data_IF_493631400067
#
_entry.id   IF_493631400067
#
_cell.length_a   1.000
_cell.length_b   1.000
_cell.length_c   1.000
_cell.angle_alpha   90.00
_cell.angle_beta   90.00
_cell.angle_gamma   90.00
#
_symmetry.space_group_name_H-M   'P 1'
#
loop_
_entity.id
_entity.type
_entity.pdbx_description
1 polymer ?
#
# COMPACT_ATOMS: atom_id res chain seq x y z
N UNK A 1 -8.83 1.29 2.57
CA UNK A 1 -7.97 1.13 3.74
C UNK A 1 -6.47 1.72 3.15
N UNK A 2 -6.09 2.49 4.19
CA UNK A 2 -4.87 2.77 4.69
C UNK A 2 -3.83 2.04 5.51
N UNK A 3 -2.72 1.79 4.63
CA UNK A 3 -1.61 1.08 5.60
C UNK A 3 -0.31 1.88 5.43
N UNK A 4 0.02 1.90 6.92
CA UNK A 4 1.22 3.32 7.10
C UNK A 4 1.93 2.11 7.87
N UNK A 5 3.14 2.08 7.21
CA UNK A 5 4.56 1.14 8.12
C UNK A 5 5.74 1.61 8.48
N UNK A 6 6.33 1.69 9.50
CA UNK A 6 8.43 2.00 9.56
C UNK A 6 8.45 0.89 9.46
N UNK A 7 9.31 0.46 8.59
CA UNK A 7 10.11 -1.10 8.55
C UNK A 7 11.39 -1.04 9.23
N UNK A 8 11.54 -0.16 10.01
CA UNK A 8 13.03 -0.01 10.97
C UNK A 8 14.00 -1.19 10.62
N UNK A 9 14.20 -2.12 11.03
CA UNK A 9 15.42 -3.01 10.99
C UNK A 9 14.10 -4.10 9.68
N UNK A 10 12.87 -4.18 9.62
CA UNK A 10 11.97 -4.77 8.83
C UNK A 10 12.53 -4.25 7.73
N UNK A 11 13.43 -4.62 6.33
CA UNK A 11 13.14 -4.60 5.39
C UNK A 11 11.75 -4.36 4.82
N UNK A 12 11.28 -2.94 4.03
CA UNK A 12 10.56 -2.63 3.06
C UNK A 12 9.70 -3.44 2.45
N UNK A 13 10.91 -3.95 1.66
CA UNK A 13 10.44 -4.78 0.24
C UNK A 13 9.54 -5.99 0.86
N UNK A 14 10.33 -6.61 1.64
CA UNK A 14 9.53 -8.24 2.92
C UNK A 14 8.33 -7.69 2.88
N UNK A 15 7.98 -6.67 3.51
CA UNK A 15 6.76 -5.97 3.98
C UNK A 15 5.60 -5.78 2.55
N UNK A 16 6.28 -5.57 1.44
CA UNK A 16 5.90 -5.15 0.04
C UNK A 16 5.52 -6.43 -0.33
N UNK A 17 6.52 -7.22 -0.43
CA UNK A 17 5.89 -8.61 -0.62
C UNK A 17 4.81 -9.28 -0.12
N UNK A 18 4.66 -9.50 1.72
CA UNK A 18 3.96 -9.67 2.34
C UNK A 18 2.10 -9.56 1.70
N UNK A 19 2.12 -8.25 1.70
CA UNK A 19 1.20 -7.22 1.50
C UNK A 19 0.90 -7.44 -0.20
N UNK A 20 1.87 -7.89 -1.37
CA UNK A 20 1.12 -8.25 -2.38
C UNK A 20 0.36 -9.66 -2.72
N UNK A 21 1.02 -10.73 -1.37
CA UNK A 21 0.84 -11.93 -1.42
C UNK A 21 -0.56 -12.00 -0.48
N UNK A 22 -1.07 -11.23 0.47
CA UNK A 22 -2.12 -10.72 1.38
C UNK A 22 -3.26 -10.86 -0.21
N UNK A 23 -3.01 -9.52 -0.51
CA UNK A 23 -3.95 -9.22 -1.37
C UNK A 23 -4.45 -9.81 -2.68
N UNK A 24 -3.36 -10.96 -3.22
CA UNK A 24 -4.07 -11.55 -4.15
C UNK A 24 -5.57 -12.85 -3.48
N UNK A 25 -4.87 -12.73 -2.06
CA UNK A 25 -5.72 -14.26 -1.44
C UNK A 25 -7.17 -13.17 -1.35
N UNK A 26 -7.16 -12.41 -1.60
CA UNK A 26 -8.54 -11.18 -1.43
C UNK A 26 -9.49 -11.71 -2.74
N UNK A 27 -10.62 -12.22 -2.02
CA UNK A 27 -11.74 -12.54 -3.54
C UNK A 27 -11.63 -10.78 -4.56
N UNK A 28 -12.20 -11.30 -5.78
CA UNK A 28 -12.54 -9.95 -6.70
C UNK A 28 -13.46 -8.91 -5.89
N UNK A 29 -14.85 -10.17 -5.29
CA UNK A 29 -16.04 -9.31 -4.89
C UNK A 29 -15.79 -8.71 -3.89
N UNK A 30 -14.82 -8.92 -2.95
CA UNK A 30 -14.14 -8.29 -1.74
C UNK A 30 -13.01 -6.77 -1.97
N UNK A 31 -12.44 -6.96 -3.20
CA UNK A 31 -11.65 -5.70 -3.74
C UNK A 31 -12.18 -4.14 -2.92
N UNK A 32 -11.44 -3.88 -2.21
CA UNK A 32 -11.66 -2.29 -1.72
C UNK A 32 -10.17 -1.35 -2.00
N UNK A 33 -10.40 -0.04 -2.35
CA UNK A 33 -8.91 0.95 -2.70
C UNK A 33 -8.39 0.28 -1.47
N UNK A 34 -6.44 1.00 -1.43
CA UNK A 34 -5.51 0.77 -0.74
C UNK A 34 -4.58 1.13 -1.41
N UNK A 35 -4.50 2.03 -0.22
CA UNK A 35 -3.04 3.09 -0.32
C UNK A 35 -2.42 2.33 0.68
N UNK A 36 -1.04 2.53 0.15
CA UNK A 36 0.21 2.38 1.43
C UNK A 36 1.28 3.11 1.28
N UNK A 37 1.49 3.39 2.50
CA UNK A 37 3.30 4.28 3.17
C UNK A 37 3.77 3.50 3.86
N UNK A 38 5.26 2.87 3.14
CA UNK A 38 6.19 2.43 3.56
C UNK A 38 7.42 3.64 3.64
N UNK A 39 7.90 3.25 4.94
CA UNK A 39 9.31 4.00 5.10
C UNK A 39 10.04 2.85 6.03
N UNK A 40 11.55 3.15 5.14
CA UNK A 40 12.74 2.64 6.14
C UNK A 40 13.77 1.93 5.06
N UNK A 41 14.58 0.96 5.54
CA UNK A 41 15.36 -0.18 5.39
C UNK A 41 14.47 -0.71 3.19
N UNK A 42 15.54 -0.50 2.37
CA UNK A 42 14.95 -1.00 1.00
C UNK A 42 13.69 -0.55 1.04
N UNK A 43 13.55 1.25 1.24
CA UNK A 43 12.07 1.68 0.90
C UNK A 43 11.46 1.85 -0.65
N UNK A 44 12.85 2.10 -1.70
CA UNK A 44 12.81 2.42 -3.03
C UNK A 44 12.10 0.55 -3.72
N UNK A 45 13.08 0.05 -3.22
CA UNK A 45 11.93 -1.12 -3.68
C UNK A 45 11.39 -2.35 -3.46
N UNK A 46 10.80 -1.97 -2.11
CA UNK A 46 9.39 -1.89 -1.76
C UNK A 46 8.00 -1.33 -2.15
N UNK A 47 8.56 -0.06 -2.43
CA UNK A 47 7.68 1.27 -3.07
C UNK A 47 7.54 0.60 -4.82
N UNK A 48 8.70 0.21 -5.66
CA UNK A 48 8.75 -0.26 -6.56
C UNK A 48 7.93 -1.17 -6.83
N UNK A 49 8.09 -2.70 -6.00
CA UNK A 49 6.86 -3.85 -5.47
C UNK A 49 5.10 -3.73 -5.36
N UNK A 50 5.15 -2.65 -4.64
CA UNK A 50 4.11 -2.02 -4.38
C UNK A 50 2.93 -1.29 -5.55
N UNK A 51 3.63 -0.58 -6.19
CA UNK A 51 3.63 0.14 -7.60
C UNK A 51 3.35 -1.02 -8.59
N UNK A 52 3.99 -1.57 -8.57
CA UNK A 52 3.88 -3.03 -10.25
C UNK A 52 2.86 -4.06 -9.48
N UNK A 53 2.56 -4.26 -8.17
CA UNK A 53 1.11 -4.90 -7.88
C UNK A 53 -0.45 -3.88 -8.17
N UNK A 54 -0.20 -2.82 -8.73
CA UNK A 54 -1.18 -1.90 -8.63
C UNK A 54 -1.63 -1.23 -7.38
N UNK A 55 -1.06 -1.29 -6.29
CA UNK A 55 -0.84 0.01 -4.98
C UNK A 55 -0.54 0.97 -4.66
N UNK A 56 -0.95 1.41 -4.74
CA UNK A 56 -0.83 3.42 -4.46
C UNK A 56 -0.01 3.32 -3.31
N UNK A 57 1.34 3.82 -3.65
CA UNK A 57 2.27 4.31 -2.69
C UNK A 57 2.78 5.28 -3.00
N UNK A 58 2.50 6.03 -1.34
CA UNK A 58 3.19 7.51 -1.40
C UNK A 58 3.77 7.95 -0.15
N UNK A 59 4.95 8.51 -0.53
CA UNK A 59 6.06 8.74 0.58
C UNK A 59 5.50 9.55 1.75
N UNK A 60 4.45 10.77 1.64
CA UNK A 60 4.19 11.82 2.58
C UNK A 60 2.59 11.68 2.96
N UNK A 61 2.85 11.36 4.33
CA UNK A 61 1.51 10.69 5.36
C UNK A 61 0.51 11.59 4.85
N UNK A 62 0.14 12.93 4.70
CA UNK A 62 -1.08 13.75 4.53
C UNK A 62 -1.50 13.40 2.74
N UNK A 63 -0.47 13.31 2.39
CA UNK A 63 -0.91 12.66 0.58
C UNK A 63 -1.49 11.59 0.60
N UNK A 64 -0.99 10.52 1.11
CA UNK A 64 -1.40 9.34 1.49
C UNK A 64 -2.68 9.09 1.93
N UNK A 65 -3.04 10.09 2.92
CA UNK A 65 -4.24 9.96 3.85
C UNK A 65 -5.26 10.48 3.06
N UNK A 66 -4.60 12.31 2.38
CA UNK A 66 -5.90 12.21 1.08
C UNK A 66 -6.36 11.48 0.22
N UNK A 67 -5.47 10.45 -0.49
CA UNK A 67 -5.50 9.73 -2.18
C UNK A 67 -6.70 8.22 -1.41
N UNK A 68 -6.39 8.09 -0.02
CA UNK A 68 -7.09 6.73 0.65
C UNK A 68 -8.70 7.16 0.53
N UNK A 69 -9.09 8.65 1.33
CA UNK A 69 -10.38 9.21 1.41
C UNK A 69 -10.67 9.22 -0.19
N UNK A 70 -9.68 9.55 -0.87
CA UNK A 70 -10.85 10.11 -2.11
C UNK A 70 -10.79 8.76 -2.95
N UNK A 71 -10.06 7.82 -3.01
CA UNK A 71 -10.46 6.18 -3.42
C UNK A 71 -11.69 5.50 -2.72
N UNK A 72 -11.84 5.85 -1.36
CA UNK A 72 -12.79 5.71 -0.77
C UNK A 72 -14.37 6.37 -1.32
N UNK A 73 -14.33 7.12 -1.26
CA UNK A 73 -15.32 8.36 -2.46
C UNK A 73 -15.80 7.95 -3.26
N UNK A 74 -14.73 7.81 -4.22
CA UNK A 74 -14.85 7.40 -5.29
C UNK A 74 -15.50 5.78 -5.86
N UNK A 75 -14.17 4.64 -4.93
CA UNK A 75 -15.21 3.39 -5.01
C UNK A 75 -16.57 2.71 -4.39
N UNK A 76 -17.31 3.97 -3.87
CA UNK A 76 -18.60 3.78 -3.26
C UNK A 76 -19.61 3.44 -4.55
N UNK A 77 -20.36 2.37 -4.54
CA UNK A 77 -21.54 2.04 -5.32
C UNK A 77 -22.79 3.67 -5.45
#
# INVERSE_FOLDING_TARGET
VFLNVFGGVTRCDTVANGLVEAMRQVPPSEKFPLVARIRGNNEAEGVAILRSAGITSLPDLREAGRAVVQAAQEGRP
#
